data_IF_684654530964
#
_entry.id   IF_684654530964
#
_cell.length_a   1.000
_cell.length_b   1.000
_cell.length_c   1.000
_cell.angle_alpha   90.00
_cell.angle_beta   90.00
_cell.angle_gamma   90.00
#
_symmetry.space_group_name_H-M   'P 1'
#
loop_
_entity.id
_entity.type
_entity.pdbx_description
1 polymer ?
#
# COMPACT_ATOMS: atom_id res chain seq x y z
N UNK A 1 18.73 -5.27 -6.06
CA UNK A 1 17.06 -5.24 -5.13
C UNK A 1 16.40 -6.26 -5.58
N UNK A 2 16.46 -6.73 -4.70
CA UNK A 2 15.30 -7.86 -3.71
C UNK A 2 13.88 -7.57 -4.49
N UNK A 3 13.28 -8.83 -4.81
CA UNK A 3 11.94 -8.50 -5.52
C UNK A 3 11.13 -7.87 -4.56
N UNK A 4 11.34 -8.65 -2.93
CA UNK A 4 10.51 -8.11 -1.68
C UNK A 4 10.64 -7.03 -1.63
N UNK A 5 11.80 -6.38 -1.60
CA UNK A 5 12.21 -5.09 -1.33
C UNK A 5 11.22 -3.82 -2.24
N UNK A 6 11.50 -4.31 -3.27
CA UNK A 6 10.60 -3.73 -4.59
C UNK A 6 9.43 -3.19 -4.42
N UNK A 7 8.72 -4.33 -3.68
CA UNK A 7 7.27 -4.33 -3.01
C UNK A 7 7.15 -3.61 -1.75
N UNK A 8 7.93 -3.77 -0.96
CA UNK A 8 7.98 -2.83 0.31
C UNK A 8 7.97 -1.59 -0.28
N UNK A 9 9.24 -1.13 -0.81
CA UNK A 9 9.39 0.37 -1.49
C UNK A 9 8.02 1.31 -2.14
N UNK A 10 7.33 0.46 -3.29
CA UNK A 10 5.88 0.67 -3.84
C UNK A 10 4.58 0.89 -2.84
N UNK A 11 4.59 -0.45 -1.54
CA UNK A 11 3.44 -0.03 -1.48
C UNK A 11 4.01 1.20 0.10
N UNK A 12 5.26 1.92 0.44
CA UNK A 12 5.66 2.66 0.94
C UNK A 12 5.20 4.21 0.36
N UNK A 13 5.76 4.34 -0.72
CA UNK A 13 5.65 5.01 -2.22
C UNK A 13 4.07 5.40 -1.45
N UNK A 14 2.39 4.56 -1.99
CA UNK A 14 1.47 4.61 -1.82
C UNK A 14 0.83 5.45 -0.86
N UNK A 15 1.41 4.84 0.45
CA UNK A 15 1.41 5.19 1.65
C UNK A 15 1.76 6.50 1.99
N UNK A 16 2.77 7.18 1.49
CA UNK A 16 3.38 8.32 1.46
C UNK A 16 2.36 9.34 0.85
N UNK A 17 1.99 9.10 -0.49
CA UNK A 17 1.64 10.35 -1.70
C UNK A 17 -0.33 9.71 -1.18
N UNK A 18 -0.79 9.00 -0.56
CA UNK A 18 -2.01 8.91 -0.10
C UNK A 18 -2.86 9.23 1.02
N UNK A 19 -3.66 9.60 0.86
CA UNK A 19 -4.80 9.21 2.08
C UNK A 19 -5.29 8.32 2.19
N UNK A 20 -5.25 7.92 4.06
CA UNK A 20 -5.71 6.57 4.41
C UNK A 20 -7.69 6.14 3.72
N UNK A 21 -8.03 7.65 3.75
CA UNK A 21 -9.58 7.32 2.76
C UNK A 21 -9.58 6.55 1.67
N UNK A 22 -8.38 7.05 0.84
CA UNK A 22 -8.20 7.10 -0.72
C UNK A 22 -8.14 5.30 -0.82
N UNK A 23 -6.89 5.36 -0.02
CA UNK A 23 -5.91 3.89 -0.21
C UNK A 23 -7.18 2.84 0.62
N UNK A 24 -8.05 3.35 1.69
CA UNK A 24 -8.91 2.10 1.85
C UNK A 24 -10.42 1.87 0.98
N UNK A 25 -10.69 3.00 0.79
CA UNK A 25 -11.89 2.68 -0.51
C UNK A 25 -11.34 2.49 -1.82
N UNK A 26 -10.46 2.12 -2.34
CA UNK A 26 -10.10 1.70 -3.83
C UNK A 26 -9.19 0.53 -3.17
N UNK A 27 -8.76 0.12 -2.23
CA UNK A 27 -7.56 -1.37 -2.23
C UNK A 27 -8.61 -2.63 -1.51
N UNK A 28 -9.78 -1.96 -0.58
CA UNK A 28 -10.43 -2.51 0.26
C UNK A 28 -9.67 -3.39 1.77
N UNK A 29 -8.72 -2.35 1.77
CA UNK A 29 -8.09 -2.80 2.93
C UNK A 29 -8.91 -1.85 4.08
N UNK A 30 -9.02 -1.81 5.31
CA UNK A 30 -9.59 -1.11 6.31
C UNK A 30 -8.83 -0.21 6.45
N UNK A 31 -9.60 1.13 6.75
CA UNK A 31 -8.74 2.04 6.55
C UNK A 31 -7.49 2.16 8.33
N UNK A 32 -8.48 1.44 9.07
CA UNK A 32 -7.36 1.51 10.54
C UNK A 32 -6.07 1.08 10.05
N UNK A 33 -5.92 -0.27 9.36
CA UNK A 33 -5.02 -0.72 8.69
C UNK A 33 -3.57 0.30 8.25
N UNK A 34 -4.56 0.81 6.83
CA UNK A 34 -3.80 1.68 6.32
C UNK A 34 -3.31 2.45 7.39
N UNK A 35 -4.30 3.50 8.32
CA UNK A 35 -3.72 4.07 9.02
C UNK A 35 -2.65 3.83 10.01
N UNK A 36 -2.96 2.55 10.24
CA UNK A 36 -1.51 2.31 11.63
C UNK A 36 -0.12 1.89 10.64
N UNK A 37 -0.49 1.63 9.32
CA UNK A 37 1.05 1.09 8.46
C UNK A 37 1.53 2.40 7.99
N UNK A 38 0.67 3.74 8.11
CA UNK A 38 1.05 5.23 7.57
C UNK A 38 1.82 5.95 8.68
N UNK A 39 1.57 5.75 9.69
CA UNK A 39 2.23 5.99 10.82
C UNK A 39 2.87 5.54 11.54
N UNK A 40 3.58 4.14 10.86
CA UNK A 40 4.83 3.39 11.54
C UNK A 40 4.35 2.48 12.59
N UNK A 41 2.81 2.13 13.37
CA UNK A 41 2.26 1.79 14.00
C UNK A 41 2.24 0.45 14.22
N UNK A 42 2.30 -0.46 12.59
CA UNK A 42 2.55 -1.70 11.60
C UNK A 42 3.85 -1.45 10.88
N UNK A 43 4.34 -2.24 11.19
CA UNK A 43 5.79 -2.56 9.82
C UNK A 43 4.99 -2.75 8.66
N UNK A 44 5.11 -3.18 7.38
CA UNK A 44 4.22 -3.33 6.09
C UNK A 44 5.02 -5.15 6.20
N UNK A 45 6.23 -5.31 6.99
CA UNK A 45 6.54 -6.78 6.74
C UNK A 45 6.14 -7.43 8.24
N UNK A 46 5.12 -6.79 9.09
CA UNK A 46 4.80 -7.68 9.75
C UNK A 46 3.08 -7.59 9.43
N UNK A 47 2.69 -7.45 8.32
CA UNK A 47 1.53 -7.04 8.05
C UNK A 47 0.96 -8.50 7.27
N UNK A 48 -0.73 -8.84 7.33
CA UNK A 48 -1.27 -10.06 6.78
C UNK A 48 -0.70 -9.65 4.92
N UNK A 49 -0.27 -11.32 4.68
CA UNK A 49 0.00 -11.21 3.05
C UNK A 49 -0.84 -10.92 2.10
N UNK A 50 -2.65 -11.28 2.94
CA UNK A 50 -3.62 -10.27 1.51
C UNK A 50 -3.70 -9.04 1.91
N UNK A 51 -3.37 -8.52 3.18
CA UNK A 51 -2.85 -7.15 2.83
C UNK A 51 -1.45 -6.16 1.84
N UNK A 52 -0.59 -6.92 2.26
CA UNK A 52 0.81 -6.66 1.18
C UNK A 52 -0.24 -6.41 -0.04
N UNK A 53 -0.81 -7.84 -0.93
CA UNK A 53 -1.38 -7.96 -2.65
C UNK A 53 -2.34 -6.58 -2.50
N UNK A 54 -2.90 -6.78 -1.64
CA UNK A 54 -4.02 -5.71 -1.90
C UNK A 54 -3.45 -4.12 -2.04
N UNK A 55 -2.47 -4.06 -1.15
CA UNK A 55 -1.98 -2.60 -1.21
C UNK A 55 -1.11 -2.43 -2.55
N UNK A 56 -0.17 -3.28 -2.88
CA UNK A 56 0.61 -3.65 -4.15
C UNK A 56 -0.36 -3.45 -5.40
N UNK A 57 -1.32 -4.17 -5.86
CA UNK A 57 -2.12 -4.15 -7.15
C UNK A 57 -3.05 -2.65 -6.65
N UNK A 58 -3.47 -2.11 -5.71
CA UNK A 58 -3.61 -0.63 -6.37
C UNK A 58 -2.41 -0.10 -6.02
N UNK A 59 -1.10 -0.18 -5.65
CA UNK A 59 -0.15 0.86 -6.35
C UNK A 59 0.01 0.57 -7.82
N UNK A 60 0.03 -0.63 -8.23
CA UNK A 60 -0.11 -0.68 -9.89
C UNK A 60 -0.99 -0.03 -10.52
N UNK A 61 -2.18 -0.50 -9.82
CA UNK A 61 -3.37 0.51 -10.61
C UNK A 61 -3.13 2.27 -10.77
N UNK A 62 -2.72 2.77 -9.63
CA UNK A 62 -2.08 4.07 -10.02
C UNK A 62 -1.33 4.54 -11.17
N UNK A 63 0.17 3.13 -11.16
CA UNK A 63 0.87 3.76 -12.28
C UNK A 63 0.70 3.73 -13.14
N UNK A 64 -0.30 2.55 -13.74
CA UNK A 64 -1.01 2.29 -14.97
C UNK A 64 -1.76 2.96 -15.48
N UNK A 65 -2.32 4.12 -14.41
CA UNK A 65 -2.94 5.34 -14.72
C UNK A 65 -2.77 6.06 -15.06
N UNK A 66 -1.36 6.85 -14.84
CA UNK A 66 -0.32 7.92 -15.22
C UNK A 66 0.08 7.58 -16.83
N UNK A 67 -0.26 6.42 -16.80
CA UNK A 67 0.29 6.21 -19.03
C UNK A 67 -0.46 6.31 -19.45
N UNK A 68 -1.59 7.42 -19.66
CA UNK A 68 -2.77 7.77 -20.31
C UNK A 68 -3.04 9.62 -20.58
#
# INVERSE_FOLDING_TARGET
>A
MNEIETIISEIEKLLTNNTPYSISKNSGVPRQTVTDLKVGKTKIKEAKFKTIIKLYEYQRTLENKTEC
#
